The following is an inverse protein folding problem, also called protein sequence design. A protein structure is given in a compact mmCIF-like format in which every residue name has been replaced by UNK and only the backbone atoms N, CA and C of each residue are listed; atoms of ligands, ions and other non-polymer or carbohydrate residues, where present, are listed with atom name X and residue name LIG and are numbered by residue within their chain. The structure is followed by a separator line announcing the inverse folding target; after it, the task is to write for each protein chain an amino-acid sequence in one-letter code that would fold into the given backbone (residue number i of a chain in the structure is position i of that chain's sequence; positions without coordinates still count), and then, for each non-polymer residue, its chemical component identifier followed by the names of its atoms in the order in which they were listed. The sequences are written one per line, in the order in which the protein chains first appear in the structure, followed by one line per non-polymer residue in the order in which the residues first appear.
data_IF_104039954481
#
_entry.id   IF_104039954481
#
_cell.length_a   1.000
_cell.length_b   1.000
_cell.length_c   1.000
_cell.angle_alpha   90.00
_cell.angle_beta   90.00
_cell.angle_gamma   90.00
#
_symmetry.space_group_name_H-M   'P 1'
#
loop_
_entity.id
_entity.type
_entity.pdbx_description
1 polymer ?
#
# COMPACT_ATOMS: atom_id res chain seq x y z
N UNK A 1 -2.93 -23.34 5.99
CA UNK A 1 -1.36 -22.88 5.15
C UNK A 1 -1.08 -22.83 6.42
N UNK A 2 0.37 -23.10 6.52
CA UNK A 2 1.14 -22.56 7.84
C UNK A 2 1.48 -21.46 8.12
N UNK A 3 1.53 -20.78 9.35
CA UNK A 3 1.19 -19.48 10.14
C UNK A 3 2.71 -19.17 9.69
N UNK A 4 2.84 -17.74 9.23
CA UNK A 4 4.04 -16.92 8.52
C UNK A 4 5.11 -17.23 10.26
N UNK A 5 4.59 -17.01 11.29
CA UNK A 5 5.05 -17.44 12.57
C UNK A 5 4.56 -18.01 13.35
N UNK A 6 4.81 -19.08 13.82
CA UNK A 6 3.74 -19.96 14.37
C UNK A 6 3.64 -19.42 15.76
N UNK A 7 3.06 -19.25 17.14
CA UNK A 7 2.47 -18.58 18.37
C UNK A 7 3.92 -18.30 19.30
N UNK A 8 4.09 -19.81 19.27
CA UNK A 8 5.31 -20.21 20.32
C UNK A 8 6.88 -19.85 19.91
N UNK A 9 6.65 -19.21 19.00
CA UNK A 9 7.98 -18.73 18.05
C UNK A 9 7.96 -17.14 18.40
N UNK A 10 7.34 -16.43 18.35
CA UNK A 10 6.61 -15.07 19.07
C UNK A 10 7.78 -14.52 19.67
N UNK A 11 8.08 -13.25 19.16
CA UNK A 11 8.35 -12.26 20.20
C UNK A 11 7.95 -12.45 21.40
N UNK A 12 8.64 -11.43 22.78
CA UNK A 12 7.60 -10.88 23.57
C UNK A 12 7.63 -9.86 23.57
N UNK A 13 8.83 -9.10 22.57
CA UNK A 13 8.57 -7.74 22.02
C UNK A 13 7.33 -6.68 21.84
N UNK A 14 7.06 -5.94 22.25
CA UNK A 14 6.07 -5.20 21.87
C UNK A 14 5.93 -4.30 20.48
N UNK A 15 4.65 -4.77 20.03
CA UNK A 15 4.79 -4.31 18.51
C UNK A 15 3.99 -2.77 18.45
N UNK A 16 4.05 -1.93 19.43
CA UNK A 16 3.51 -0.81 19.29
C UNK A 16 4.57 0.34 19.67
N UNK A 17 5.63 -0.07 19.41
CA UNK A 17 7.01 0.94 19.43
C UNK A 17 7.87 1.25 18.38
N UNK A 18 8.53 2.65 18.47
CA UNK A 18 9.18 2.62 17.22
C UNK A 18 9.92 1.63 16.79
N UNK A 19 10.44 1.11 17.48
CA UNK A 19 11.22 -0.59 17.05
C UNK A 19 10.26 -1.26 16.58
N UNK A 20 9.32 -1.07 15.60
CA UNK A 20 8.38 -1.88 15.17
C UNK A 20 9.19 -1.95 13.81
N UNK A 21 10.02 -1.42 13.05
CA UNK A 21 10.58 -1.51 11.60
C UNK A 21 12.07 -2.46 11.67
N UNK A 22 12.17 -2.33 13.20
CA UNK A 22 13.64 -3.64 13.83
C UNK A 22 13.31 -4.66 14.41
N UNK A 23 11.73 -4.85 14.54
CA UNK A 23 10.93 -5.94 15.37
C UNK A 23 11.64 -7.23 14.46
N UNK A 24 11.94 -8.26 15.38
CA UNK A 24 12.41 -9.33 14.97
C UNK A 24 10.85 -10.45 14.03
N UNK A 25 10.12 -10.05 14.91
CA UNK A 25 8.91 -10.85 13.89
C UNK A 25 8.40 -10.42 12.73
N UNK A 26 8.69 -8.93 12.75
CA UNK A 26 8.51 -7.70 11.18
C UNK A 26 9.39 -8.15 10.42
N UNK A 27 10.70 -8.60 10.72
CA UNK A 27 12.19 -8.64 9.70
C UNK A 27 11.17 -9.79 9.29
N UNK A 28 11.08 -10.85 10.23
CA UNK A 28 11.31 -12.20 9.78
C UNK A 28 10.03 -12.62 8.67
N UNK A 29 8.76 -11.67 9.29
CA UNK A 29 7.84 -11.80 8.17
C UNK A 29 8.02 -11.36 6.90
N UNK A 30 8.40 -10.15 7.04
CA UNK A 30 8.94 -9.44 5.20
C UNK A 30 9.60 -10.67 5.06
N UNK A 31 10.66 -11.36 5.69
CA UNK A 31 11.76 -12.35 4.88
C UNK A 31 11.08 -13.44 4.23
N UNK A 32 10.05 -13.54 5.32
CA UNK A 32 9.16 -14.82 4.56
C UNK A 32 8.29 -14.38 3.61
N UNK A 33 7.42 -13.30 3.39
CA UNK A 33 6.58 -12.50 2.06
C UNK A 33 7.50 -12.75 0.62
N UNK A 34 9.19 -12.47 0.92
CA UNK A 34 10.15 -12.61 -0.18
C UNK A 34 10.71 -13.54 -0.16
N UNK A 35 10.57 -14.85 0.27
CA UNK A 35 11.23 -16.52 0.50
C UNK A 35 10.25 -17.25 0.51
N UNK A 36 9.32 -17.23 1.08
CA UNK A 36 8.52 -18.78 1.36
C UNK A 36 7.03 -18.34 0.66
N UNK A 37 6.22 -17.04 0.28
CA UNK A 37 5.42 -16.65 0.02
C UNK A 37 4.93 -16.80 -1.42
N UNK A 38 3.69 -17.58 -1.84
CA UNK A 38 3.56 -18.09 -3.55
C UNK A 38 3.03 -17.04 -3.79
N UNK A 39 3.83 -16.40 -4.21
CA UNK A 39 3.38 -14.81 -5.34
C UNK A 39 2.53 -15.07 -6.50
N UNK A 40 1.59 -14.92 -6.42
CA UNK A 40 0.60 -15.00 -7.55
C UNK A 40 1.30 -14.14 -8.81
N UNK A 41 1.07 -14.75 -9.89
CA UNK A 41 0.91 -14.02 -11.33
C UNK A 41 -0.59 -13.52 -11.85
N UNK A 42 -0.36 -12.21 -12.12
CA UNK A 42 -1.79 -10.88 -12.01
C UNK A 42 -0.98 -10.31 -13.77
N UNK A 43 -1.91 -10.05 -14.00
CA UNK A 43 -1.53 -8.85 -15.07
C UNK A 43 -1.58 -7.80 -14.32
N UNK A 44 -1.83 -7.01 -13.15
CA UNK A 44 -1.63 -5.73 -12.93
C UNK A 44 -1.31 -6.33 -10.97
N UNK A 45 -0.29 -5.50 -10.48
CA UNK A 45 -0.38 -5.46 -9.31
C UNK A 45 0.00 -4.02 -8.85
N UNK A 46 -1.08 -3.54 -7.58
CA UNK A 46 -1.92 -2.28 -6.75
C UNK A 46 -0.91 -2.73 -5.50
N UNK A 47 0.20 -1.63 -5.80
CA UNK A 47 0.43 -0.82 -4.42
C UNK A 47 -0.02 -0.38 -3.45
N UNK A 48 -0.85 -0.37 -2.58
CA UNK A 48 -1.02 0.52 -1.72
C UNK A 48 -0.65 1.03 -0.23
N UNK A 49 -0.57 2.08 0.53
CA UNK A 49 -0.17 2.37 1.81
C UNK A 49 -0.82 1.67 3.04
N UNK A 50 -0.25 1.21 3.51
CA UNK A 50 -0.99 0.58 4.97
C UNK A 50 -1.93 1.94 5.73
N UNK A 51 -2.67 1.22 6.30
CA UNK A 51 -3.87 1.66 7.35
C UNK A 51 -3.92 2.08 8.88
N UNK A 52 -4.24 2.48 9.54
CA UNK A 52 -4.68 3.07 10.95
C UNK A 52 -5.50 1.29 11.25
N UNK A 53 -6.51 1.42 10.96
CA UNK A 53 -7.43 0.36 11.19
C UNK A 53 -7.12 -1.01 9.94
N UNK A 54 -6.75 -2.46 11.10
CA UNK A 54 -6.61 -3.46 10.20
C UNK A 54 -7.67 -4.66 10.92
N UNK A 55 -7.41 -5.68 9.88
CA UNK A 55 -7.34 -6.12 8.90
C UNK A 55 -7.18 -4.75 7.93
N UNK A 56 -6.12 -4.07 6.99
CA UNK A 56 -6.25 -3.16 5.69
C UNK A 56 -7.38 -3.01 5.04
N UNK A 57 -7.94 -4.34 4.49
CA UNK A 57 -8.67 -4.34 3.65
C UNK A 57 -10.21 -4.00 4.36
N UNK A 58 -10.65 -4.10 5.71
CA UNK A 58 -11.35 -3.57 6.56
C UNK A 58 -11.69 -2.30 6.49
N UNK A 59 -10.55 -1.48 6.53
CA UNK A 59 -10.53 -0.12 6.45
C UNK A 59 -11.31 1.11 5.49
N UNK A 60 -11.58 2.21 6.16
CA UNK A 60 -12.50 2.83 5.24
C UNK A 60 -11.59 3.49 3.60
N UNK A 61 -10.66 3.64 4.13
CA UNK A 61 -9.68 3.78 2.58
C UNK A 61 -9.42 2.84 1.81
N UNK A 62 -9.37 1.57 2.34
CA UNK A 62 -9.22 0.45 1.34
C UNK A 62 -10.36 -0.14 0.74
N UNK A 63 -11.36 0.16 1.53
CA UNK A 63 -12.74 0.23 1.23
C UNK A 63 -13.36 0.91 -0.21
N UNK A 64 -12.92 2.23 0.30
CA UNK A 64 -12.96 3.00 -1.43
C UNK A 64 -11.72 2.46 -2.55
N UNK A 65 -10.47 2.03 -2.27
CA UNK A 65 -9.50 2.00 -2.65
C UNK A 65 -10.26 0.56 -3.64
N UNK A 66 -10.56 -0.42 -2.75
CA UNK A 66 -11.42 -1.39 -3.82
C UNK A 66 -12.77 -1.25 -4.27
N UNK A 67 -13.59 -0.44 -4.33
CA UNK A 67 -14.54 0.34 -5.00
C UNK A 67 -13.91 0.61 -6.03
N UNK A 68 -12.99 1.61 -6.94
CA UNK A 68 -12.36 1.86 -7.53
C UNK A 68 -11.65 0.71 -8.83
N UNK A 69 -10.56 -0.58 -7.71
CA UNK A 69 -10.26 -1.61 -8.44
C UNK A 69 -10.98 -1.99 -8.59
N UNK A 70 -12.38 -2.97 -7.97
CA UNK A 70 -13.03 -3.77 -8.36
C UNK A 70 -14.38 -3.71 -9.23
N UNK A 71 -14.19 -2.18 -9.58
CA UNK A 71 -15.50 -1.70 -10.32
C UNK A 71 -14.66 -1.59 -12.09
N UNK A 72 -13.47 -1.81 -11.94
CA UNK A 72 -12.94 -2.15 -13.57
C UNK A 72 -12.29 -3.73 -13.74
N UNK A 73 -11.47 -3.91 -12.67
CA UNK A 73 -10.94 -5.36 -12.36
C UNK A 73 -11.16 -6.76 -12.49
N UNK A 74 -11.24 -7.94 -12.59
CA UNK A 74 -11.73 -8.58 -11.95
C UNK A 74 -10.66 -9.27 -11.02
N UNK A 75 -10.96 -10.13 -9.52
CA UNK A 75 -10.32 -10.51 -8.78
C UNK A 75 -9.08 -11.31 -9.56
N UNK A 76 -8.67 -11.66 -10.27
CA UNK A 76 -7.91 -13.00 -11.54
C UNK A 76 -6.72 -11.89 -11.81
N UNK A 77 -7.48 -10.54 -12.34
CA UNK A 77 -6.49 -9.63 -13.14
C UNK A 77 -5.74 -8.85 -12.26
N UNK A 78 -5.84 -8.86 -11.05
CA UNK A 78 -5.15 -8.11 -9.96
C UNK A 78 -4.82 -8.78 -8.86
N UNK A 79 -3.25 -8.31 -8.06
CA UNK A 79 -2.39 -8.27 -7.00
C UNK A 79 -2.69 -7.27 -6.27
N UNK A 80 -2.77 -7.20 -4.82
CA UNK A 80 -3.45 -6.21 -3.95
C UNK A 80 -2.14 -6.13 -3.38
N UNK A 81 -1.03 -4.88 -2.69
CA UNK A 81 -0.19 -5.57 -2.11
C UNK A 81 -0.59 -4.29 -1.18
N UNK A 82 -0.26 -4.01 0.13
CA UNK A 82 -0.27 -3.33 1.01
C UNK A 82 1.47 -2.89 1.47
N UNK A 83 1.75 -2.02 1.37
CA UNK A 83 3.35 -1.31 1.87
C UNK A 83 3.01 -0.43 3.03
N UNK A 84 4.26 -0.10 4.03
CA UNK A 84 4.53 0.96 4.82
C UNK A 84 5.25 0.86 6.35
N UNK A 85 4.52 0.91 7.15
CA UNK A 85 4.91 0.97 8.55
C UNK A 85 5.38 -0.61 8.82
N UNK A 86 4.59 -1.32 8.74
CA UNK A 86 5.28 -2.97 8.95
C UNK A 86 6.31 -3.78 7.56
N UNK A 87 6.19 -3.04 6.38
CA UNK A 87 7.02 -3.51 5.21
C UNK A 87 5.57 -3.94 4.25
N UNK A 88 6.29 -4.67 3.48
CA UNK A 88 5.05 -5.52 2.35
C UNK A 88 4.54 -6.48 3.11
N UNK A 89 3.06 -5.84 2.44
CA UNK A 89 1.83 -7.64 2.89
C UNK A 89 0.91 -7.25 1.82
N UNK A 90 1.20 -8.46 0.91
CA UNK A 90 0.23 -8.96 0.26
C UNK A 90 -1.06 -9.33 0.78
N UNK A 91 -2.11 -9.11 0.41
CA UNK A 91 -3.46 -8.37 0.75
C UNK A 91 -4.21 -10.05 1.57
N UNK A 92 -4.05 -10.83 0.88
CA UNK A 92 -3.88 -12.07 1.33
C UNK A 92 -3.91 -12.68 2.29
N UNK A 93 -2.63 -11.88 2.81
CA UNK A 93 -1.66 -12.10 3.99
C UNK A 93 -1.87 -10.88 5.44
N UNK A 94 -2.83 -9.82 5.09
CA UNK A 94 -2.85 -8.84 5.75
C UNK A 94 -3.74 -9.27 6.90
N UNK A 95 -4.22 -10.39 7.39
CA UNK A 95 -4.63 -11.17 8.87
C UNK A 95 -3.90 -12.15 9.37
N UNK A 96 -2.50 -12.03 8.92
CA UNK A 96 -1.58 -12.74 9.16
C UNK A 96 -0.57 -12.01 10.18
N UNK A 97 -0.62 -12.46 11.66
CA UNK A 97 0.79 -12.31 12.82
C UNK A 97 2.04 -11.71 11.61
N UNK A 98 2.93 -11.06 11.64
CA UNK A 98 2.22 -9.60 12.73
C UNK A 98 1.90 -8.19 11.76
N UNK A 99 1.21 -8.63 10.83
CA UNK A 99 0.94 -7.35 9.86
C UNK A 99 -0.65 -6.35 10.63
N UNK A 100 -1.30 -7.50 11.43
CA UNK A 100 -2.90 -7.08 11.84
C UNK A 100 -2.54 -6.88 13.65
N UNK A 101 -1.14 -7.12 13.83
CA UNK A 101 -1.07 -6.95 15.35
C UNK A 101 -0.07 -5.44 15.92
N UNK A 102 0.39 -4.62 14.82
CA UNK A 102 0.84 -3.71 15.43
C UNK A 102 0.37 -2.61 16.08
N UNK A 103 0.82 -1.23 16.57
CA UNK A 103 -0.79 -0.45 16.80
C UNK A 103 0.50 1.04 16.56
N UNK A 104 1.68 1.07 16.19
CA UNK A 104 2.81 2.35 16.12
C UNK A 104 2.36 2.90 14.62
N UNK A 105 2.41 4.20 14.73
CA UNK A 105 2.04 4.92 13.45
C UNK A 105 3.00 5.56 13.04
N UNK A 106 3.51 5.48 11.73
CA UNK A 106 4.95 6.16 11.72
C UNK A 106 4.53 7.69 11.05
N UNK A 107 3.35 7.96 10.47
CA UNK A 107 2.73 9.36 10.11
C UNK A 107 2.76 9.94 11.51
N UNK A 108 2.94 9.66 12.72
CA UNK A 108 2.62 10.51 13.89
C UNK A 108 4.39 10.70 14.50
N UNK A 109 4.98 9.52 14.20
CA UNK A 109 6.36 9.57 15.02
C UNK A 109 7.29 11.25 14.05
N UNK A 110 7.61 11.71 14.87
CA UNK A 110 8.88 12.80 14.62
C UNK A 110 10.10 13.06 14.99
N UNK A 111 10.38 11.75 15.15
CA UNK A 111 11.79 11.52 15.55
C UNK A 111 12.90 11.23 13.82
N UNK A 112 13.59 12.12 13.97
CA UNK A 112 14.24 12.12 12.21
C UNK A 112 15.27 11.07 12.29
N UNK A 113 15.62 10.74 13.25
CA UNK A 113 16.12 9.26 13.08
C UNK A 113 15.25 7.78 12.97
N UNK A 114 14.20 7.80 13.62
CA UNK A 114 13.40 6.43 13.19
C UNK A 114 12.61 6.98 11.97
N UNK A 115 12.44 8.39 11.14
CA UNK A 115 12.19 8.66 10.11
C UNK A 115 12.83 7.77 8.53
N UNK A 116 14.65 8.60 8.85
CA UNK A 116 15.21 7.67 8.04
C UNK A 116 15.60 6.66 8.01
N UNK A 117 15.32 5.89 9.16
CA UNK A 117 15.67 4.34 9.76
C UNK A 117 13.93 3.64 8.75
N UNK A 118 12.86 4.09 8.58
CA UNK A 118 11.92 4.32 8.09
C UNK A 118 12.14 4.07 7.18
N UNK A 119 12.70 5.07 5.99
CA UNK A 119 12.59 5.31 4.86
C UNK A 119 13.86 4.36 4.05
N UNK A 120 15.00 3.85 4.89
CA UNK A 120 16.03 2.93 4.25
C UNK A 120 15.24 1.62 4.24
N UNK A 121 14.60 1.36 5.59
CA UNK A 121 14.22 -0.42 5.57
C UNK A 121 13.11 -0.43 4.60
N UNK A 122 11.95 0.29 4.85
CA UNK A 122 10.82 0.38 3.44
C UNK A 122 11.51 0.55 2.20
N UNK A 123 12.44 1.12 1.32
CA UNK A 123 13.00 1.29 0.38
C UNK A 123 13.92 -0.18 -0.28
N UNK A 124 14.56 -0.91 1.08
CA UNK A 124 14.81 -2.48 0.66
C UNK A 124 13.95 -3.36 0.85
N UNK A 125 12.76 -3.42 1.54
CA UNK A 125 11.84 -3.97 1.31
C UNK A 125 10.75 -4.05 0.69
N UNK A 126 10.96 -2.82 -0.21
CA UNK A 126 10.23 -2.42 -1.91
C UNK A 126 10.85 -2.77 -2.66
N UNK A 127 12.21 -2.68 -2.69
CA UNK A 127 13.14 -3.44 -3.80
C UNK A 127 13.49 -4.79 -3.66
N UNK A 128 13.05 -5.39 -2.72
CA UNK A 128 13.43 -6.59 -2.34
C UNK A 128 11.95 -7.79 -2.90
N UNK A 129 10.63 -6.73 -2.70
CA UNK A 129 9.78 -7.80 -3.48
C UNK A 129 9.54 -6.76 -4.71
N UNK A 130 9.74 -6.13 -4.88
CA UNK A 130 10.07 -5.49 -6.48
C UNK A 130 10.67 -6.94 -7.38
N UNK A 131 12.30 -6.92 -7.35
CA UNK A 131 13.08 -7.71 -7.38
C UNK A 131 12.22 -9.29 -7.95
N UNK A 132 11.73 -9.97 -6.77
CA UNK A 132 11.11 -11.24 -6.35
C UNK A 132 9.84 -11.00 -7.66
N UNK A 133 9.16 -10.12 -8.22
CA UNK A 133 8.03 -10.14 -8.82
C UNK A 133 8.16 -9.71 -9.40
N UNK A 134 10.00 -9.47 -10.40
CA UNK A 134 9.77 -9.08 -11.71
C UNK A 134 8.53 -9.44 -13.11
N UNK A 135 8.85 -11.02 -12.97
CA UNK A 135 8.31 -11.45 -13.85
C UNK A 135 6.66 -11.65 -13.52
N UNK A 136 6.42 -11.54 -12.20
CA UNK A 136 5.36 -11.84 -11.54
C UNK A 136 3.60 -11.24 -12.66
N UNK A 137 3.99 -9.72 -12.84
CA UNK A 137 2.97 -8.63 -13.43
C UNK A 137 3.52 -8.06 -14.45
N UNK A 138 2.63 -8.17 -15.47
CA UNK A 138 2.48 -7.45 -16.66
C UNK A 138 3.25 -5.67 -16.63
N UNK A 139 2.39 -4.96 -15.81
CA UNK A 139 2.36 -3.40 -15.11
C UNK A 139 1.51 -3.58 -13.63
N UNK A 140 2.48 -2.49 -12.85
CA UNK A 140 2.39 -1.80 -11.50
C UNK A 140 2.30 -0.63 -11.53
N UNK A 141 1.39 -0.59 -10.48
CA UNK A 141 0.68 0.76 -10.11
C UNK A 141 0.79 1.28 -9.02
N UNK A 142 1.43 2.16 -7.64
CA UNK A 142 1.54 2.48 -6.69
C UNK A 142 1.01 3.84 -6.06
N UNK A 143 -0.15 3.59 -5.71
CA UNK A 143 -1.32 4.97 -5.42
C UNK A 143 -0.54 5.32 -3.63
N UNK A 144 0.23 6.15 -3.63
CA UNK A 144 0.75 6.69 -2.31
C UNK A 144 1.58 8.08 -2.71
N UNK A 145 1.46 8.79 -1.28
CA UNK A 145 2.17 10.09 -1.27
C UNK A 145 2.69 10.10 -0.08
N UNK A 146 3.49 11.41 -0.04
CA UNK A 146 4.29 12.02 1.19
C UNK A 146 5.95 10.50 1.45
N UNK A 147 5.82 10.59 2.76
CA UNK A 147 7.10 9.55 2.74
C UNK A 147 7.29 7.99 1.85
N UNK A 148 6.01 7.59 1.53
CA UNK A 148 5.44 6.14 0.85
C UNK A 148 5.78 6.35 -0.39
N UNK A 149 5.30 7.53 -0.95
CA UNK A 149 5.87 7.89 -2.45
C UNK A 149 7.50 7.97 -2.86
N UNK A 150 8.07 8.76 -1.54
CA UNK A 150 9.43 8.67 -1.68
C UNK A 150 10.18 7.45 -1.45
N UNK A 151 10.19 6.40 -0.80
CA UNK A 151 10.38 5.01 -0.36
C UNK A 151 10.06 4.51 -1.79
N UNK A 152 8.70 4.26 -2.44
CA UNK A 152 8.47 3.72 -3.75
C UNK A 152 9.65 3.75 -5.15
N UNK A 153 9.51 5.27 -4.90
CA UNK A 153 10.06 5.94 -5.96
C UNK A 153 11.63 5.58 -6.20
N UNK A 154 12.28 5.77 -4.69
CA UNK A 154 13.37 4.80 -4.96
C UNK A 154 13.63 3.31 -5.05
N UNK A 155 12.93 2.63 -4.68
CA UNK A 155 13.18 1.37 -4.59
C UNK A 155 12.36 0.92 -6.15
N UNK A 156 12.24 1.84 -6.73
CA UNK A 156 11.80 1.56 -8.60
C UNK A 156 12.72 1.92 -9.15
N UNK A 157 13.29 3.08 -8.91
CA UNK A 157 14.85 3.31 -9.35
C UNK A 157 16.24 2.79 -9.13
N UNK A 158 16.58 2.12 -7.83
CA UNK A 158 17.41 1.15 -7.61
C UNK A 158 17.11 -0.08 -8.15
N UNK A 159 15.92 -0.63 -8.65
CA UNK A 159 15.35 -1.58 -8.98
C UNK A 159 15.36 -1.67 -10.27
N UNK A 160 15.51 -0.67 -11.45
CA UNK A 160 14.78 -0.18 -12.48
C UNK A 160 13.64 -1.16 -12.98
N UNK A 161 12.69 -1.14 -11.89
CA UNK A 161 11.60 -1.82 -12.35
C UNK A 161 10.29 -0.88 -12.22
N UNK A 162 9.22 -1.12 -13.62
CA UNK A 162 8.62 0.23 -14.13
C UNK A 162 7.80 -0.09 -12.87
N UNK A 163 6.94 1.05 -11.88
CA UNK A 163 6.14 1.52 -11.19
C UNK A 163 5.28 2.67 -11.81
N UNK A 164 4.08 2.87 -11.64
CA UNK A 164 3.46 3.80 -12.19
C UNK A 164 2.87 4.37 -11.05
N UNK A 165 3.90 5.46 -10.11
CA UNK A 165 3.38 6.31 -9.44
C UNK A 165 2.41 7.41 -8.91
N UNK A 166 0.98 7.35 -8.73
CA UNK A 166 0.38 7.63 -8.55
C UNK A 166 -0.50 8.69 -7.14
N UNK A 167 -1.18 9.77 -6.84
CA UNK A 167 -1.34 10.76 -7.57
C UNK A 167 -0.35 11.46 -8.43
N UNK A 168 -0.39 12.06 -9.52
CA UNK A 168 0.75 13.18 -10.15
C UNK A 168 1.17 13.81 -9.64
N UNK A 169 2.21 14.48 -9.45
CA UNK A 169 2.45 15.66 -8.71
C UNK A 169 1.86 16.90 -8.91
N UNK A 170 0.92 17.13 -10.17
CA UNK A 170 -0.25 18.24 -10.50
C UNK A 170 -0.80 17.98 -9.73
N UNK A 171 -1.35 17.10 -9.12
CA UNK A 171 -2.56 16.63 -8.75
C UNK A 171 -2.33 16.80 -7.42
N UNK A 172 -1.02 16.45 -6.81
CA UNK A 172 -0.86 16.22 -5.26
C UNK A 172 -0.69 18.31 -4.98
N UNK A 173 -0.10 18.64 -5.97
CA UNK A 173 0.17 20.55 -5.42
C UNK A 173 -1.33 20.96 -5.61
N UNK A 174 -2.41 20.21 -5.98
CA UNK A 174 -3.28 21.32 -6.08
C UNK A 174 -4.13 20.62 -4.87
N UNK A 175 -3.75 19.64 -4.20
CA UNK A 175 -4.77 18.94 -3.65
C UNK A 175 -3.92 19.73 -1.88
N UNK A 176 -2.89 20.25 -1.85
CA UNK A 176 -2.07 20.80 -0.74
C UNK A 176 -2.77 21.40 0.13
N UNK A 177 -2.94 21.10 1.51
CA UNK A 177 -3.72 21.79 2.38
C UNK A 177 -2.90 22.71 3.89
N UNK A 178 -2.32 23.50 3.30
CA UNK A 178 -1.35 23.94 4.14
C UNK A 178 -1.36 23.95 6.01
N UNK A 179 -3.26 24.47 5.97
CA UNK A 179 -3.22 24.95 7.19
C UNK A 179 -3.75 23.70 8.35
N UNK A 180 -3.56 22.49 7.53
CA UNK A 180 -3.70 21.34 8.18
C UNK A 180 -2.42 20.57 8.68
N UNK A 181 -2.81 19.64 9.88
CA UNK A 181 -1.52 18.70 10.60
C UNK A 181 -0.89 17.81 9.16
N UNK A 182 -2.01 17.26 8.77
CA UNK A 182 -1.48 16.40 7.38
C UNK A 182 -2.02 17.17 6.30
N UNK A 183 -0.98 17.74 5.52
CA UNK A 183 -1.00 18.98 4.49
C UNK A 183 -1.04 18.22 3.05
N UNK A 184 -1.08 16.58 2.76
CA UNK A 184 -1.47 16.25 1.40
C UNK A 184 -2.72 15.59 1.46
N UNK A 185 -3.76 15.97 1.86
CA UNK A 185 -4.73 15.93 1.68
C UNK A 185 -5.30 14.23 2.10
N UNK A 186 -6.37 14.00 2.18
CA UNK A 186 -6.95 11.84 2.11
C UNK A 186 -6.23 11.25 0.46
N UNK A 187 -5.79 10.35 0.31
CA UNK A 187 -5.71 9.65 -0.78
C UNK A 187 -7.29 9.15 -0.91
N UNK A 188 -7.96 9.44 -0.14
CA UNK A 188 -9.48 8.96 -0.52
C UNK A 188 -9.90 10.20 -1.13
N UNK A 189 -9.52 11.07 -1.46
CA UNK A 189 -10.17 12.66 -1.91
C UNK A 189 -10.73 11.99 -3.77
N UNK A 190 -11.40 12.80 -4.08
CA UNK A 190 -11.97 12.72 -5.45
C UNK A 190 -10.73 13.10 -6.76
N UNK A 191 -10.04 14.25 -6.47
CA UNK A 191 -8.78 14.20 -7.25
C UNK A 191 -8.01 12.94 -6.98
N UNK A 192 -7.57 12.40 -6.51
CA UNK A 192 -6.75 11.40 -6.37
C UNK A 192 -6.89 10.27 -6.47
N UNK A 193 -8.45 9.91 -6.14
CA UNK A 193 -9.23 8.85 -6.59
C UNK A 193 -9.29 8.68 -8.15
N UNK A 194 -9.64 10.01 -8.87
CA UNK A 194 -9.85 10.25 -10.45
C UNK A 194 -8.05 9.32 -11.07
N UNK A 195 -7.05 10.08 -10.26
CA UNK A 195 -5.67 9.56 -10.87
C UNK A 195 -5.75 8.32 -10.67
N UNK A 196 -6.16 7.60 -9.75
CA UNK A 196 -5.99 6.30 -9.85
C UNK A 196 -7.17 5.40 -10.24
N UNK A 197 -8.23 6.27 -11.00
CA UNK A 197 -9.23 5.18 -11.69
C UNK A 197 -8.48 5.08 -13.33
N UNK A 198 -7.97 6.40 -13.55
CA UNK A 198 -7.05 6.63 -14.88
C UNK A 198 -5.74 5.73 -14.76
N UNK A 199 -4.87 6.02 -13.89
CA UNK A 199 -4.07 4.58 -13.67
C UNK A 199 -4.60 3.26 -14.16
N UNK A 200 -5.58 2.88 -13.37
CA UNK A 200 -5.61 1.50 -13.93
C UNK A 200 -6.28 1.45 -15.67
N UNK A 201 -7.08 2.29 -15.52
CA UNK A 201 -7.31 1.97 -17.02
C UNK A 201 -6.79 2.56 -17.96
N UNK A 202 -5.41 2.46 -17.55
CA UNK A 202 -4.10 2.52 -18.64
C UNK A 202 -3.42 1.32 -18.39
N UNK A 203 -3.51 0.19 -17.39
CA UNK A 203 -2.55 -0.62 -17.37
C UNK A 203 -4.12 -1.44 -17.87
N UNK A 204 -5.08 -1.67 -17.74
CA UNK A 204 -5.89 -2.49 -18.77
C UNK A 204 -5.44 -2.50 -19.98
N UNK A 205 -5.57 -1.15 -20.54
CA UNK A 205 -5.66 -0.59 -22.13
C UNK A 205 -4.13 -1.53 -22.49
N UNK A 206 -2.79 -1.61 -21.36
CA UNK A 206 -1.23 -1.55 -21.68
C UNK A 206 -1.64 -3.50 -21.22
N UNK A 207 -2.02 -3.97 -21.14
CA UNK A 207 -2.14 -5.17 -20.27
C UNK A 207 -3.51 -6.32 -21.58
N UNK A 208 -3.92 -5.39 -22.20
CA UNK A 208 -4.97 -5.91 -22.77
C UNK A 208 -6.45 -6.72 -22.02
N UNK A 209 -6.53 -6.05 -20.67
CA UNK A 209 -7.67 -6.49 -20.16
C UNK A 209 -8.90 -5.71 -20.98
N UNK A 210 -10.01 -6.21 -20.70
CA UNK A 210 -11.18 -5.77 -21.51
C UNK A 210 -11.98 -5.01 -20.24
N UNK A 211 -13.10 -3.62 -20.34
CA UNK A 211 -13.67 -3.51 -19.61
C UNK A 211 -15.00 -3.85 -18.80
N UNK A 212 -15.40 -4.30 -17.25
CA UNK A 212 -16.59 -5.02 -16.88
C UNK A 212 -17.58 -4.24 -18.16
N UNK A 213 -17.99 -5.01 -18.39
CA UNK A 213 -19.59 -4.19 -19.58
C UNK A 213 -20.19 -3.37 -19.09
N UNK A 214 -20.43 -2.01 -19.33
CA UNK A 214 -21.10 -0.55 -19.21
C UNK A 214 -21.68 -0.85 -17.50
N UNK A 215 -20.54 -0.48 -16.87
CA UNK A 215 -20.88 0.21 -15.74
C UNK A 215 -20.85 1.75 -15.61
N UNK A 216 -21.43 2.60 -15.58
CA UNK A 216 -21.29 3.63 -15.59
C UNK A 216 -21.25 4.34 -13.91
N UNK A 217 -19.93 4.35 -13.51
CA UNK A 217 -20.06 4.39 -12.16
C UNK A 217 -19.67 5.72 -12.18
N UNK A 218 -20.96 6.19 -11.90
CA UNK A 218 -20.86 7.34 -10.98
C UNK A 218 -20.22 7.29 -9.76
N UNK A 219 -19.53 7.65 -9.68
CA UNK A 219 -18.63 7.92 -7.80
C UNK A 219 -19.95 8.99 -7.56
N UNK A 220 -20.78 8.13 -6.47
CA UNK A 220 -21.91 8.84 -6.37
C UNK A 220 -21.52 9.48 -4.50
N UNK A 221 -21.34 10.44 -4.16
CA UNK A 221 -20.71 11.33 -3.54
C UNK A 221 -21.59 11.04 -1.97
N UNK A 222 -21.65 9.94 -1.80
CA UNK A 222 -22.36 10.19 -0.12
C UNK A 222 -21.84 9.75 0.61
N UNK A 223 -20.97 10.09 1.35
CA UNK A 223 -20.71 10.86 2.61
C UNK A 223 -20.02 11.63 3.00
N UNK A 224 -19.75 12.80 3.41
CA UNK A 224 -19.39 13.89 4.47
C UNK A 224 -18.74 13.13 5.75
N UNK A 225 -18.31 11.98 5.89
CA UNK A 225 -17.78 11.23 6.76
C UNK A 225 -16.30 12.16 7.21
N UNK A 226 -16.88 13.17 8.22
CA UNK A 226 -16.05 14.27 9.36
C UNK A 226 -15.48 13.46 10.44
N UNK A 227 -14.96 12.37 10.29
CA UNK A 227 -14.38 11.32 11.40
C UNK A 227 -13.26 11.30 11.22
N UNK A 228 -12.33 11.93 10.40
CA UNK A 228 -11.15 12.22 10.32
C UNK A 228 -10.17 13.14 10.84
N UNK A 229 -10.93 14.13 12.19
CA UNK A 229 -10.31 15.00 13.16
C UNK A 229 -9.70 14.89 14.37
N UNK A 230 -10.60 13.30 15.24
CA UNK A 230 -10.11 13.27 16.18
C UNK A 230 -9.03 12.24 16.07
N UNK A 231 -7.64 12.51 17.22
CA UNK A 231 -6.59 11.36 17.55
C UNK A 231 -5.85 11.41 16.00
#
# INVERSE_FOLDING_TARGET
MSRIIPENERSAEPLDTENIIHHPDMVRANEWVVTEYQIPVRKICIFVPCSKKKPYHESPSHRQFDKVIFSMLEQDDVHIVTFGTCGVAPRELDMEYPFMDYSFMMGKCNVAKVKRDFLKTEVKRLSEYLIRTKDNYEYRIAYCIGDFREAMTKAAEETGINVVIIPSAETIEKNIQPNKKFVYNSLSCPDYLDDFGNAIRQAMDATGISPKGNADVKCESETDDIEWYEL
#
